data_IF_004746108895
#
_entry.id   IF_004746108895
#
_cell.length_a   1.000
_cell.length_b   1.000
_cell.length_c   1.000
_cell.angle_alpha   90.00
_cell.angle_beta   90.00
_cell.angle_gamma   90.00
#
_symmetry.space_group_name_H-M   'P 1'
#
loop_
_entity.id
_entity.type
_entity.pdbx_description
1 polymer ?
#
# COMPACT_ATOMS: atom_id res chain seq x y z
N UNK A 1 -23.27 -8.24 7.07
CA UNK A 1 -22.23 -8.47 5.76
C UNK A 1 -20.57 -8.05 5.85
N UNK A 2 -19.84 -9.25 6.64
CA UNK A 2 -18.57 -8.96 6.29
C UNK A 2 -17.67 -8.78 5.07
N UNK A 3 -17.26 -7.27 5.12
CA UNK A 3 -16.68 -6.69 4.07
C UNK A 3 -15.09 -7.84 3.69
N UNK A 4 -15.28 -8.36 2.83
CA UNK A 4 -13.98 -9.03 2.33
C UNK A 4 -12.57 -8.73 2.70
N UNK A 5 -11.66 -8.76 3.40
CA UNK A 5 -10.18 -8.50 3.33
C UNK A 5 -9.72 -8.26 2.10
N UNK A 6 -8.85 -7.13 2.11
CA UNK A 6 -8.58 -7.10 0.82
C UNK A 6 -6.69 -6.26 0.93
N UNK A 7 -5.87 -6.82 -0.15
CA UNK A 7 -4.49 -6.66 0.26
C UNK A 7 -4.07 -5.37 -0.77
N UNK A 8 -3.39 -4.34 0.19
CA UNK A 8 -2.69 -3.79 -0.51
C UNK A 8 -1.15 -3.56 -0.15
N UNK A 9 -0.68 -2.77 -1.20
CA UNK A 9 0.94 -2.87 -1.13
C UNK A 9 1.46 -1.26 -0.99
N UNK A 10 2.31 -1.47 -0.33
CA UNK A 10 3.52 0.33 -0.17
C UNK A 10 4.14 -0.07 -0.56
N UNK A 11 4.93 1.14 -1.49
CA UNK A 11 6.70 1.24 -1.66
C UNK A 11 6.52 2.73 -1.02
N UNK A 12 7.68 2.90 -0.38
CA UNK A 12 7.82 4.72 0.10
C UNK A 12 9.03 4.57 -0.53
N UNK A 13 9.56 5.74 -0.65
CA UNK A 13 10.63 6.42 -1.40
C UNK A 13 12.17 5.90 -0.82
N UNK A 14 12.19 5.68 0.69
CA UNK A 14 13.45 5.23 0.97
C UNK A 14 13.89 3.18 0.56
N UNK A 15 12.61 3.42 -0.38
CA UNK A 15 13.24 1.97 -0.58
C UNK A 15 12.58 0.75 0.14
N UNK A 16 11.32 1.20 1.05
CA UNK A 16 10.89 0.39 2.23
C UNK A 16 10.03 0.35 1.71
N UNK A 17 9.31 -1.03 1.85
CA UNK A 17 8.05 -1.93 0.43
C UNK A 17 7.30 -3.06 1.77
N UNK A 18 6.15 -3.26 1.66
CA UNK A 18 5.17 -4.45 1.90
C UNK A 18 3.82 -4.41 2.02
N UNK A 19 3.07 -5.26 2.70
CA UNK A 19 1.93 -5.53 2.41
C UNK A 19 0.64 -5.19 3.52
N UNK A 20 -0.09 -4.31 2.92
CA UNK A 20 -1.01 -3.79 4.18
C UNK A 20 -2.49 -4.74 4.39
N UNK A 21 -2.94 -5.30 4.82
CA UNK A 21 -4.29 -6.52 4.90
C UNK A 21 -5.57 -5.74 5.86
N UNK A 22 -6.42 -4.66 4.76
CA UNK A 22 -7.50 -4.47 5.24
C UNK A 22 -8.73 -4.37 4.85
N UNK A 23 -9.58 -3.79 5.08
CA UNK A 23 -10.94 -3.49 4.46
C UNK A 23 -11.39 -2.34 3.11
N UNK A 24 -10.76 -1.99 3.41
CA UNK A 24 -10.61 -0.41 2.54
C UNK A 24 -9.49 0.49 2.08
N UNK A 25 -9.14 0.63 0.99
CA UNK A 25 -7.92 1.95 0.81
C UNK A 25 -8.03 2.91 2.34
N UNK A 26 -8.60 3.60 2.56
CA UNK A 26 -9.05 4.30 3.52
C UNK A 26 -8.36 3.95 4.77
N UNK A 27 -8.51 2.30 4.69
CA UNK A 27 -8.01 1.71 6.26
C UNK A 27 -6.24 1.32 6.36
N UNK A 28 -6.57 1.14 4.79
CA UNK A 28 -4.82 0.72 4.57
C UNK A 28 -3.91 1.80 4.74
N UNK A 29 -4.31 2.78 4.25
CA UNK A 29 -3.79 4.47 4.13
C UNK A 29 -3.51 4.95 6.18
N UNK A 30 -4.49 4.67 7.01
CA UNK A 30 -4.76 4.85 8.37
C UNK A 30 -3.65 3.86 9.47
N UNK A 31 -3.42 2.32 8.43
CA UNK A 31 -2.64 1.61 9.47
C UNK A 31 -1.26 1.81 8.69
N UNK A 32 -0.90 2.51 7.45
CA UNK A 32 0.53 2.55 7.43
C UNK A 32 0.97 3.92 7.71
N UNK A 33 0.15 5.09 8.04
CA UNK A 33 0.43 6.21 9.26
C UNK A 33 0.99 5.87 10.62
N UNK A 34 0.48 4.45 10.96
CA UNK A 34 0.75 4.19 12.20
C UNK A 34 2.40 4.32 12.27
N UNK A 35 2.76 3.36 11.31
CA UNK A 35 3.74 3.17 11.16
C UNK A 35 4.54 4.10 10.98
N UNK A 36 4.12 5.14 9.66
CA UNK A 36 4.78 6.03 8.83
C UNK A 36 3.93 7.31 9.49
N UNK A 37 3.64 8.12 10.27
CA UNK A 37 3.26 9.47 10.69
C UNK A 37 3.49 10.08 9.64
N UNK A 38 4.58 10.50 9.53
CA UNK A 38 4.86 11.98 8.38
C UNK A 38 4.99 11.81 7.06
N UNK A 39 4.81 10.56 6.32
CA UNK A 39 4.95 9.87 5.11
C UNK A 39 3.73 10.88 4.73
N UNK A 40 3.91 11.20 2.93
CA UNK A 40 2.75 11.38 2.05
C UNK A 40 2.32 9.86 1.34
N UNK A 41 1.12 9.62 1.05
CA UNK A 41 0.34 9.00 0.08
C UNK A 41 0.09 10.01 -1.06
N UNK A 42 1.30 9.60 -2.33
CA UNK A 42 1.15 10.40 -3.59
C UNK A 42 1.15 9.14 -4.63
N UNK A 43 0.63 9.79 -6.08
CA UNK A 43 0.60 9.03 -7.20
C UNK A 43 1.61 9.21 -8.15
N UNK A 44 2.20 10.36 -8.14
CA UNK A 44 3.33 10.89 -9.09
C UNK A 44 4.67 11.25 -8.30
N UNK A 45 5.31 11.24 -9.54
CA UNK A 45 7.13 10.82 -8.96
C UNK A 45 7.79 12.06 -8.25
N UNK A 46 6.87 13.51 -8.55
CA UNK A 46 7.90 14.47 -8.04
C UNK A 46 7.84 14.22 -6.44
N UNK A 47 6.52 13.96 -6.27
CA UNK A 47 6.09 13.85 -4.53
C UNK A 47 6.54 12.67 -4.25
N UNK A 48 7.10 11.30 -4.87
CA UNK A 48 7.24 10.42 -4.60
C UNK A 48 8.48 10.76 -3.52
N UNK A 49 9.28 11.40 -4.27
CA UNK A 49 11.07 11.67 -4.13
C UNK A 49 10.89 12.73 -3.22
N UNK A 50 9.87 13.75 -2.71
CA UNK A 50 9.77 14.34 -1.73
C UNK A 50 8.61 13.69 -0.55
N UNK A 51 9.64 12.58 0.07
CA UNK A 51 9.24 11.71 1.36
C UNK A 51 7.62 11.34 1.04
N UNK A 52 7.55 10.67 -0.49
CA UNK A 52 6.14 10.18 -0.84
C UNK A 52 6.27 8.65 -0.29
N UNK A 53 5.15 7.91 -0.45
CA UNK A 53 4.64 6.43 -0.47
C UNK A 53 3.32 6.07 -1.31
N UNK A 54 4.10 5.22 -2.88
CA UNK A 54 3.07 4.86 -3.12
C UNK A 54 1.75 3.37 -2.37
N UNK A 55 0.58 3.75 -2.62
CA UNK A 55 -0.20 2.81 -1.74
C UNK A 55 -0.95 2.05 -2.99
N UNK A 56 -1.21 1.12 -3.14
CA UNK A 56 -1.76 0.48 -4.20
C UNK A 56 -2.69 -0.85 -3.95
N UNK A 57 -3.62 -1.26 -4.48
CA UNK A 57 -4.95 -1.97 -4.09
C UNK A 57 -5.05 -2.85 -4.96
N UNK A 58 -4.42 -3.83 -4.45
CA UNK A 58 -4.26 -5.29 -5.19
C UNK A 58 -5.47 -5.98 -5.65
N UNK A 59 -5.51 -6.80 -6.83
CA UNK A 59 -6.20 -7.59 -7.26
C UNK A 59 -7.00 -8.52 -6.10
N UNK A 60 -8.14 -9.22 -6.96
CA UNK A 60 -8.63 -10.36 -5.31
C UNK A 60 -7.49 -11.52 -5.50
N UNK A 61 -7.42 -11.60 -4.38
CA UNK A 61 -6.34 -12.22 -3.97
C UNK A 61 -6.67 -13.90 -3.79
N UNK A 62 -6.19 -14.91 -4.36
CA UNK A 62 -6.75 -16.38 -4.89
C UNK A 62 -5.41 -17.37 -4.10
N UNK A 63 -6.22 -18.30 -3.83
CA UNK A 63 -5.00 -18.89 -3.34
C UNK A 63 -4.37 -19.77 -3.78
N UNK A 64 -2.62 -19.98 -3.62
CA UNK A 64 -1.92 -20.56 -3.82
C UNK A 64 -1.74 -19.70 -5.30
N UNK A 65 -1.27 -18.57 -5.35
CA UNK A 65 -1.09 -17.63 -6.56
C UNK A 65 0.37 -16.40 -5.95
N UNK A 66 1.06 -16.52 -6.72
CA UNK A 66 2.32 -15.36 -6.25
C UNK A 66 1.48 -13.95 -7.00
N UNK A 67 2.19 -13.06 -6.42
CA UNK A 67 1.77 -11.68 -6.60
C UNK A 67 2.55 -10.95 -6.94
N UNK A 68 3.08 -10.16 -7.50
CA UNK A 68 4.26 -9.46 -8.22
C UNK A 68 3.88 -7.82 -7.48
N UNK A 69 3.85 -7.24 -6.50
CA UNK A 69 3.54 -6.19 -5.97
C UNK A 69 3.74 -4.92 -5.64
N UNK A 70 5.61 -5.03 -6.70
CA UNK A 70 5.98 -3.37 -6.92
C UNK A 70 6.22 -3.70 -8.29
N UNK A 71 6.48 -3.06 -8.74
CA UNK A 71 6.77 -2.70 -10.60
C UNK A 71 8.20 -2.90 -10.15
N UNK A 72 9.09 -3.72 -11.23
CA UNK A 72 10.41 -3.07 -11.35
C UNK A 72 11.14 -2.00 -11.61
#
# INVERSE_FOLDING_TARGET
MFKKKKVFAYENSYGDKGIIIAKSYRGAERIFHKNYPKRKIVDNDADYWDNGTYLFEMEEVKNNKLYGCFPC
#
